data_IF_015544676927
#
_entry.id   IF_015544676927
#
_cell.length_a   1.000
_cell.length_b   1.000
_cell.length_c   1.000
_cell.angle_alpha   90.00
_cell.angle_beta   90.00
_cell.angle_gamma   90.00
#
_symmetry.space_group_name_H-M   'P 1'
#
loop_
_entity.id
_entity.type
_entity.pdbx_description
1 polymer ?
#
# COMPACT_ATOMS: atom_id res chain seq x y z
N UNK A 1 35.62 -1.91 -7.42
CA UNK A 1 35.02 -3.22 -6.87
C UNK A 1 35.51 -4.14 -6.16
N UNK A 2 35.84 -4.35 -5.19
CA UNK A 2 35.97 -6.09 -4.16
C UNK A 2 35.42 -6.96 -5.05
N UNK A 3 35.89 -7.98 -5.62
CA UNK A 3 35.16 -9.13 -6.36
C UNK A 3 34.43 -9.75 -5.02
N UNK A 4 34.20 -10.98 -5.43
CA UNK A 4 32.86 -12.10 -4.58
C UNK A 4 34.08 -12.56 -3.51
N UNK A 5 34.40 -12.99 -2.50
CA UNK A 5 35.32 -13.49 -1.80
C UNK A 5 35.08 -15.42 -2.24
N UNK A 6 35.86 -15.71 -1.46
CA UNK A 6 36.21 -17.38 -1.82
C UNK A 6 34.95 -18.08 -1.73
N UNK A 7 34.01 -17.46 -0.46
CA UNK A 7 33.17 -18.86 -0.03
C UNK A 7 31.61 -18.19 -0.90
N UNK A 8 31.68 -17.07 -1.30
CA UNK A 8 30.50 -16.56 -2.11
C UNK A 8 30.80 -17.66 -3.43
N UNK A 9 31.85 -17.46 -4.18
CA UNK A 9 32.11 -17.85 -5.09
C UNK A 9 31.69 -19.32 -5.31
N UNK A 10 32.47 -20.27 -4.00
CA UNK A 10 32.28 -21.55 -3.85
C UNK A 10 31.17 -22.01 -3.78
N UNK A 11 30.14 -21.23 -3.00
CA UNK A 11 28.36 -21.20 -2.72
C UNK A 11 27.42 -21.06 -4.18
N UNK A 12 28.04 -20.07 -4.92
CA UNK A 12 27.74 -19.70 -6.69
C UNK A 12 27.95 -21.06 -7.08
N UNK A 13 28.63 -21.76 -7.19
CA UNK A 13 28.67 -23.34 -8.11
C UNK A 13 28.12 -23.96 -7.35
N UNK A 14 27.80 -24.19 -6.23
CA UNK A 14 26.99 -25.18 -5.02
C UNK A 14 25.79 -25.15 -5.81
N UNK A 15 25.58 -23.59 -5.61
CA UNK A 15 23.78 -23.63 -5.86
C UNK A 15 23.85 -23.94 -7.72
N UNK A 16 24.80 -23.38 -8.11
CA UNK A 16 24.38 -23.43 -9.88
C UNK A 16 24.33 -24.87 -10.30
N UNK A 17 25.08 -25.98 -9.47
CA UNK A 17 25.29 -26.83 -9.62
C UNK A 17 23.89 -27.75 -9.17
N UNK A 18 23.59 -27.78 -7.98
CA UNK A 18 22.27 -27.76 -7.15
C UNK A 18 21.12 -27.71 -8.34
N UNK A 19 20.45 -26.89 -8.92
CA UNK A 19 19.98 -26.22 -10.27
C UNK A 19 20.18 -26.96 -11.90
N UNK A 20 20.57 -27.71 -11.68
CA UNK A 20 21.22 -27.97 -13.30
C UNK A 20 21.99 -27.72 -13.71
N UNK A 21 22.63 -26.66 -13.13
CA UNK A 21 23.96 -25.68 -14.08
C UNK A 21 25.33 -26.82 -14.75
N UNK A 22 25.56 -27.00 -15.65
CA UNK A 22 26.89 -27.65 -15.74
C UNK A 22 28.22 -27.11 -16.49
N UNK A 23 29.34 -27.57 -16.10
CA UNK A 23 30.69 -26.84 -16.81
C UNK A 23 30.15 -26.66 -18.48
N UNK A 24 29.51 -27.30 -19.18
CA UNK A 24 29.31 -26.85 -20.58
C UNK A 24 28.09 -25.64 -20.96
N UNK A 25 27.40 -25.58 -19.86
CA UNK A 25 26.13 -24.81 -20.24
C UNK A 25 26.98 -23.20 -19.35
N UNK A 26 27.82 -23.54 -18.25
CA UNK A 26 29.08 -22.05 -18.33
C UNK A 26 29.93 -21.67 -19.14
N UNK A 27 30.56 -22.48 -19.82
CA UNK A 27 31.03 -22.41 -20.90
C UNK A 27 30.42 -22.07 -22.39
N UNK A 28 29.14 -22.29 -22.49
CA UNK A 28 28.64 -21.53 -23.12
C UNK A 28 28.30 -20.47 -22.87
N UNK A 29 27.44 -20.18 -22.19
CA UNK A 29 26.97 -18.80 -21.69
C UNK A 29 28.05 -17.64 -21.34
N UNK A 30 29.36 -18.45 -20.75
CA UNK A 30 30.65 -17.10 -21.12
C UNK A 30 30.98 -16.95 -22.71
N UNK A 31 30.57 -17.88 -23.28
CA UNK A 31 31.03 -17.13 -24.77
C UNK A 31 29.95 -16.98 -25.84
N UNK A 32 29.05 -17.14 -25.20
CA UNK A 32 27.92 -16.47 -26.14
C UNK A 32 27.16 -14.87 -25.25
N UNK A 33 27.68 -13.96 -25.92
CA UNK A 33 27.29 -12.53 -25.35
C UNK A 33 25.38 -12.59 -25.34
N UNK A 34 24.64 -13.13 -26.45
CA UNK A 34 23.51 -12.82 -26.23
C UNK A 34 22.82 -13.79 -25.54
N UNK A 35 23.30 -15.08 -25.04
CA UNK A 35 22.81 -15.81 -23.71
C UNK A 35 23.57 -15.21 -22.29
N UNK A 36 24.71 -14.65 -22.75
CA UNK A 36 24.63 -13.62 -21.55
C UNK A 36 23.63 -12.72 -20.90
N UNK A 37 23.41 -11.94 -21.79
CA UNK A 37 22.26 -10.56 -22.17
C UNK A 37 20.78 -11.05 -21.62
N UNK A 38 20.60 -12.45 -22.11
CA UNK A 38 19.50 -13.14 -21.67
C UNK A 38 19.40 -13.60 -20.19
N UNK A 39 20.32 -13.95 -20.08
CA UNK A 39 20.36 -14.59 -18.53
C UNK A 39 20.30 -13.34 -17.30
N UNK A 40 21.42 -12.91 -17.94
CA UNK A 40 21.22 -11.00 -16.86
C UNK A 40 20.02 -10.54 -17.38
N UNK A 41 19.32 -10.29 -18.72
CA UNK A 41 17.75 -9.79 -18.36
C UNK A 41 16.98 -10.34 -17.27
N UNK A 42 17.04 -11.79 -17.86
CA UNK A 42 16.01 -12.54 -16.47
C UNK A 42 16.02 -12.81 -15.25
N UNK A 43 17.55 -12.80 -15.12
CA UNK A 43 17.86 -12.65 -13.66
C UNK A 43 17.37 -10.93 -13.04
N UNK A 44 17.39 -10.05 -13.67
CA UNK A 44 17.17 -8.63 -13.42
C UNK A 44 15.31 -8.98 -13.38
N UNK A 45 15.13 -9.30 -14.34
CA UNK A 45 13.64 -9.36 -14.45
C UNK A 45 12.79 -9.93 -13.04
N UNK A 46 13.05 -10.94 -13.00
CA UNK A 46 12.42 -11.94 -11.55
C UNK A 46 13.54 -11.42 -10.15
N UNK A 47 14.18 -10.49 -10.04
CA UNK A 47 14.87 -9.78 -8.91
C UNK A 47 13.54 -8.61 -8.86
N UNK A 48 13.59 -8.12 -10.08
CA UNK A 48 13.02 -6.56 -10.18
C UNK A 48 11.00 -7.13 -9.91
N UNK A 49 10.66 -7.87 -9.93
CA UNK A 49 8.97 -8.68 -10.07
C UNK A 49 8.85 -8.08 -8.45
N UNK A 50 7.43 -7.36 -9.05
CA UNK A 50 6.77 -7.18 -7.57
C UNK A 50 5.98 -9.05 -7.18
N UNK A 51 6.28 -9.60 -6.02
CA UNK A 51 6.17 -10.74 -6.13
C UNK A 51 4.49 -11.14 -5.81
N UNK A 52 3.61 -9.63 -4.84
CA UNK A 52 2.47 -9.84 -4.90
C UNK A 52 1.48 -9.19 -5.83
N UNK A 53 1.85 -9.18 -7.38
CA UNK A 53 0.92 -8.86 -8.60
C UNK A 53 0.15 -10.00 -8.80
N UNK A 54 -0.72 -9.31 -9.36
CA UNK A 54 -2.02 -9.80 -9.13
C UNK A 54 -2.80 -9.38 -10.95
N UNK A 55 -3.33 -9.98 -11.62
CA UNK A 55 -4.20 -10.15 -12.63
C UNK A 55 -5.02 -9.00 -12.36
N UNK A 56 -5.56 -8.05 -13.74
CA UNK A 56 -6.69 -7.02 -13.83
C UNK A 56 -7.86 -7.98 -13.22
N UNK A 57 -8.58 -8.70 -13.65
CA UNK A 57 -9.35 -9.64 -13.24
C UNK A 57 -9.25 -9.83 -11.94
N UNK A 58 -8.27 -10.19 -11.34
CA UNK A 58 -7.93 -10.39 -9.90
C UNK A 58 -8.15 -9.25 -9.45
N UNK A 59 -7.69 -8.60 -9.27
CA UNK A 59 -8.18 -6.93 -8.97
C UNK A 59 -9.65 -6.28 -8.71
N UNK A 60 -10.22 -6.62 -9.75
CA UNK A 60 -12.25 -6.88 -9.95
C UNK A 60 -12.49 -7.66 -9.15
N UNK A 61 -12.16 -8.67 -9.28
CA UNK A 61 -12.73 -9.48 -8.06
C UNK A 61 -12.85 -9.19 -6.72
N UNK A 62 -11.47 -9.08 -6.51
CA UNK A 62 -11.17 -8.34 -4.88
C UNK A 62 -12.10 -6.66 -5.10
N UNK A 63 -12.44 -6.37 -5.79
CA UNK A 63 -12.82 -4.68 -5.55
C UNK A 63 -14.45 -5.17 -5.26
N UNK A 64 -14.69 -6.47 -6.10
CA UNK A 64 -16.33 -6.47 -5.87
C UNK A 64 -16.76 -7.31 -4.69
N UNK A 65 -15.61 -8.28 -4.64
CA UNK A 65 -15.67 -9.00 -2.56
C UNK A 65 -16.04 -7.40 -1.38
N UNK A 66 -15.09 -6.51 -1.47
CA UNK A 66 -15.28 -5.08 -0.90
C UNK A 66 -16.34 -4.94 -1.05
N UNK A 67 -17.05 -4.81 -2.07
CA UNK A 67 -18.69 -3.87 -1.90
C UNK A 67 -19.32 -4.82 -1.05
N UNK A 68 -19.28 -6.24 -1.80
CA UNK A 68 -20.43 -7.35 -1.02
C UNK A 68 -19.98 -7.76 0.70
N UNK A 69 -18.74 -7.74 0.72
CA UNK A 69 -18.88 -7.54 2.00
C UNK A 69 -18.90 -6.60 3.42
N UNK A 70 -18.76 -5.32 2.69
CA UNK A 70 -18.63 -3.96 3.45
C UNK A 70 -19.11 -2.92 2.95
N UNK A 71 -18.90 -2.20 1.53
CA UNK A 71 -19.56 -1.44 0.99
C UNK A 71 -20.99 -1.15 1.20
N UNK A 72 -21.38 -2.21 0.19
CA UNK A 72 -23.12 -2.63 0.03
C UNK A 72 -23.68 -2.77 1.44
N UNK A 73 -23.34 -3.26 2.25
CA UNK A 73 -24.12 -3.32 3.90
C UNK A 73 -24.42 -2.09 4.58
N UNK A 74 -23.37 -0.85 4.09
CA UNK A 74 -23.31 0.73 4.53
C UNK A 74 -23.90 1.28 3.31
N UNK A 75 -24.67 0.67 2.59
CA UNK A 75 -25.88 1.29 1.88
C UNK A 75 -25.29 2.03 0.21
N UNK A 76 -23.69 1.53 -0.05
CA UNK A 76 -23.17 1.79 -1.18
C UNK A 76 -24.26 0.95 -2.38
N UNK A 77 -24.03 0.85 -3.75
CA UNK A 77 -24.41 0.25 -5.03
C UNK A 77 -22.97 -0.26 -5.18
N UNK A 78 -23.47 -1.98 -5.71
CA UNK A 78 -21.79 -2.78 -5.94
C UNK A 78 -22.19 -1.87 -7.61
N UNK A 79 -20.54 -1.82 -8.08
CA UNK A 79 -20.39 -0.95 -9.48
C UNK A 79 -20.95 -2.00 -10.89
N UNK A 80 -21.78 -1.34 -11.56
CA UNK A 80 -22.42 -1.65 -12.60
C UNK A 80 -21.59 -2.64 -13.72
N UNK A 81 -21.92 -3.60 -14.56
CA UNK A 81 -21.25 -4.52 -15.37
C UNK A 81 -20.70 -3.21 -16.29
N UNK A 82 -21.27 -2.59 -16.65
CA UNK A 82 -20.61 -1.36 -17.55
C UNK A 82 -19.29 -0.51 -16.87
N UNK A 83 -19.35 -0.13 -15.74
CA UNK A 83 -18.22 0.72 -14.68
C UNK A 83 -17.04 -0.68 -14.50
N UNK A 84 -17.27 -1.97 -14.32
CA UNK A 84 -16.42 -2.93 -14.47
C UNK A 84 -16.12 -3.29 -15.85
N UNK A 85 -16.69 -3.33 -16.81
CA UNK A 85 -16.11 -3.34 -18.32
C UNK A 85 -15.03 -2.39 -18.86
N UNK A 86 -15.56 -0.89 -18.11
CA UNK A 86 -14.33 0.31 -18.18
C UNK A 86 -13.47 0.45 -17.67
N UNK A 87 -13.08 -0.29 -16.26
CA UNK A 87 -12.30 -0.06 -15.47
C UNK A 87 -11.45 -1.65 -15.84
N UNK A 88 -11.89 -2.50 -16.24
CA UNK A 88 -11.12 -3.22 -16.78
C UNK A 88 -10.26 -2.73 -18.44
N UNK A 89 -10.88 -2.14 -18.88
CA UNK A 89 -10.09 -1.63 -20.07
C UNK A 89 -9.45 -0.50 -20.11
N UNK A 90 -9.58 0.19 -18.59
CA UNK A 90 -8.95 1.57 -18.39
C UNK A 90 -7.64 1.02 -17.46
N UNK A 91 -7.56 -0.38 -17.26
CA UNK A 91 -6.76 -0.72 -15.87
C UNK A 91 -5.23 -0.28 -16.60
N UNK A 92 -4.11 0.49 -16.03
CA UNK A 92 -2.64 0.63 -16.11
C UNK A 92 -2.48 -0.57 -16.19
N UNK A 93 -1.02 -0.67 -17.03
CA UNK A 93 -0.03 -1.64 -16.80
C UNK A 93 0.50 -1.52 -15.35
N UNK A 94 1.11 -3.16 -15.00
CA UNK A 94 1.71 -2.85 -13.43
C UNK A 94 2.86 -2.14 -13.50
N UNK A 95 2.91 -1.22 -12.52
CA UNK A 95 3.74 -0.36 -12.46
C UNK A 95 4.98 -1.31 -11.84
N UNK A 96 6.25 -0.70 -12.58
CA UNK A 96 7.43 -1.00 -12.32
C UNK A 96 8.15 -0.90 -11.08
N UNK A 97 8.81 -2.27 -10.65
CA UNK A 97 9.10 -1.99 -9.05
C UNK A 97 8.90 -3.39 -8.57
N UNK A 98 9.61 -3.57 -7.29
CA UNK A 98 9.76 -4.83 -6.25
C UNK A 98 8.56 -4.36 -5.09
N UNK A 99 8.22 -3.54 -5.31
CA UNK A 99 6.86 -2.84 -4.38
C UNK A 99 5.90 -1.74 -5.10
N UNK A 100 5.88 -2.32 -6.45
CA UNK A 100 4.54 -0.86 -6.72
C UNK A 100 3.54 -1.86 -7.14
N UNK A 101 2.40 -0.78 -7.36
CA UNK A 101 1.10 -1.83 -7.23
C UNK A 101 0.10 -0.60 -7.61
N UNK A 102 -0.64 -1.18 -8.84
CA UNK A 102 -2.04 -0.93 -9.18
C UNK A 102 -3.30 -1.86 -8.34
N UNK A 103 -3.49 -0.41 -7.66
CA UNK A 103 -5.09 -0.44 -6.90
C UNK A 103 -6.42 1.08 -7.26
N UNK A 104 -7.57 0.86 -6.41
CA UNK A 104 -7.88 1.86 -6.25
C UNK A 104 -8.49 2.22 -4.88
N UNK A 105 -8.52 3.63 -5.59
CA UNK A 105 -9.13 4.73 -5.21
C UNK A 105 -10.80 4.30 -4.96
N UNK A 106 -11.01 4.20 -4.05
CA UNK A 106 -12.81 3.76 -3.72
C UNK A 106 -13.53 4.61 -3.04
N UNK A 107 -14.94 5.09 -3.50
CA UNK A 107 -15.43 6.43 -3.10
C UNK A 107 -16.66 6.35 -3.65
N UNK A 108 -17.57 5.44 -3.06
CA UNK A 108 -18.78 5.23 -3.84
C UNK A 108 -20.19 6.22 -3.52
N UNK A 109 -20.80 6.46 -4.39
CA UNK A 109 -21.55 7.59 -4.10
C UNK A 109 -22.65 7.68 -3.78
N UNK A 110 -22.92 6.81 -2.92
CA UNK A 110 -23.74 6.65 -2.06
C UNK A 110 -23.33 7.52 -0.27
N UNK A 111 -22.00 7.60 -0.51
CA UNK A 111 -21.44 8.12 0.40
C UNK A 111 -21.23 9.52 0.59
N UNK A 112 -22.04 10.54 -0.74
CA UNK A 112 -21.67 11.37 -1.00
C UNK A 112 -20.36 11.70 -1.07
N UNK A 113 -20.10 13.26 -0.94
CA UNK A 113 -19.03 13.98 -1.07
C UNK A 113 -18.29 14.98 0.11
N UNK A 114 -17.62 15.69 0.21
CA UNK A 114 -16.97 16.68 1.25
C UNK A 114 -16.84 15.98 2.72
N UNK A 115 -16.92 16.63 3.68
CA UNK A 115 -16.69 15.70 5.13
C UNK A 115 -17.25 14.38 5.41
N UNK A 116 -18.71 14.41 4.49
CA UNK A 116 -19.34 13.21 5.14
C UNK A 116 -18.83 11.77 4.08
N UNK A 117 -18.46 12.52 3.16
CA UNK A 117 -18.21 11.37 1.90
C UNK A 117 -16.56 10.44 2.38
N UNK A 118 -15.59 11.79 3.29
CA UNK A 118 -14.51 11.31 4.08
C UNK A 118 -14.57 10.03 5.19
N UNK A 119 -15.86 10.81 6.16
CA UNK A 119 -16.03 9.93 7.22
C UNK A 119 -16.62 8.44 6.61
N UNK A 120 -17.28 8.13 5.88
CA UNK A 120 -18.11 7.14 5.37
C UNK A 120 -17.11 6.50 4.60
N UNK A 121 -16.10 7.14 3.37
CA UNK A 121 -15.49 6.17 2.89
C UNK A 121 -14.28 5.43 4.08
N UNK A 122 -13.72 6.46 4.88
CA UNK A 122 -12.72 5.59 5.82
C UNK A 122 -13.17 4.54 6.69
N UNK A 123 -14.29 4.88 7.43
CA UNK A 123 -14.86 4.13 8.35
C UNK A 123 -15.40 2.43 7.05
N UNK A 124 -15.39 2.81 6.09
CA UNK A 124 -16.13 1.26 5.41
C UNK A 124 -14.60 1.13 4.84
N UNK A 125 -13.54 1.85 4.75
CA UNK A 125 -12.45 1.07 4.36
C UNK A 125 -11.71 0.20 5.61
N UNK A 126 -11.61 1.06 6.37
CA UNK A 126 -10.89 0.27 7.61
C UNK A 126 -11.80 -0.97 8.25
N UNK A 127 -13.21 -1.09 7.57
CA UNK A 127 -14.09 -2.45 7.93
C UNK A 127 -13.64 -3.42 6.95
N UNK A 128 -13.24 -2.68 5.56
CA UNK A 128 -13.38 -3.94 4.82
C UNK A 128 -11.87 -4.26 4.82
N UNK A 129 -10.64 -3.50 5.31
CA UNK A 129 -9.20 -4.07 5.80
C UNK A 129 -9.47 -5.21 7.03
N UNK A 130 -10.11 -4.52 8.08
CA UNK A 130 -10.68 -5.86 8.85
C UNK A 130 -10.88 -7.17 8.91
N UNK A 131 -12.06 -7.01 7.83
CA UNK A 131 -12.74 -8.22 7.11
C UNK A 131 -11.37 -9.31 6.68
N UNK A 132 -10.59 -9.16 6.08
CA UNK A 132 -9.17 -9.74 5.80
C UNK A 132 -8.41 -9.94 6.21
N UNK A 133 -7.90 -9.27 7.39
CA UNK A 133 -6.88 -9.43 8.89
C UNK A 133 -7.44 -10.18 9.95
N UNK A 134 -8.99 -10.09 10.39
CA UNK A 134 -9.14 -10.78 11.29
C UNK A 134 -9.00 -12.43 11.59
N UNK A 135 -8.85 -12.99 12.60
CA UNK A 135 -8.32 -12.24 13.42
C UNK A 135 -7.36 -11.62 14.01
N UNK A 136 -6.31 -11.57 13.38
CA UNK A 136 -5.14 -10.96 13.48
C UNK A 136 -5.22 -9.69 12.65
N UNK A 137 -6.21 -8.14 13.48
CA UNK A 137 -6.19 -7.09 13.06
C UNK A 137 -6.49 -6.52 14.40
N UNK A 138 -5.73 -5.59 14.07
CA UNK A 138 -5.76 -4.27 15.03
C UNK A 138 -5.85 -2.89 14.52
N UNK A 139 -6.96 -1.99 15.20
CA UNK A 139 -7.05 -0.71 14.73
C UNK A 139 -6.75 0.43 15.73
N UNK A 140 -6.06 0.93 15.97
CA UNK A 140 -5.62 2.03 17.21
C UNK A 140 -7.03 2.65 17.60
N UNK A 141 -7.74 2.99 19.23
CA UNK A 141 -8.80 3.42 18.85
C UNK A 141 -9.13 5.45 18.94
N UNK A 142 -7.93 5.62 18.74
CA UNK A 142 -8.22 6.79 18.41
C UNK A 142 -8.01 7.34 16.92
N UNK A 143 -7.93 6.03 16.40
CA UNK A 143 -7.66 6.40 14.66
C UNK A 143 -9.54 6.11 14.28
N UNK A 144 -10.34 7.35 14.54
CA UNK A 144 -11.38 7.31 14.45
C UNK A 144 -11.97 9.03 12.89
N UNK A 145 -13.01 8.43 12.54
CA UNK A 145 -13.48 9.53 11.39
C UNK A 145 -14.52 10.30 12.42
N UNK A 146 -14.86 11.86 11.71
CA UNK A 146 -15.61 12.41 12.06
C UNK A 146 -15.97 13.10 13.50
N UNK A 147 -16.69 13.90 14.37
CA UNK A 147 -16.21 14.18 15.49
C UNK A 147 -16.75 13.13 16.68
N UNK A 148 -15.60 13.50 17.59
CA UNK A 148 -15.84 12.33 18.97
C UNK A 148 -15.35 13.20 20.07
N UNK A 149 -15.93 12.70 21.54
CA UNK A 149 -16.28 13.80 22.38
C UNK A 149 -14.57 13.55 23.10
N UNK A 150 -14.20 14.90 23.43
CA UNK A 150 -12.99 14.89 24.44
C UNK A 150 -12.62 16.49 25.26
N UNK A 151 -12.30 16.77 26.26
CA UNK A 151 -12.58 17.39 26.90
C UNK A 151 -13.82 18.31 27.31
N UNK A 152 -14.85 17.49 26.90
CA UNK A 152 -15.87 18.24 26.86
C UNK A 152 -16.51 18.63 25.79
N UNK A 153 -15.78 18.75 24.61
CA UNK A 153 -16.41 19.27 23.33
C UNK A 153 -16.23 17.88 22.86
N UNK A 154 -17.27 18.25 20.84
CA UNK A 154 -17.05 17.12 20.35
C UNK A 154 -15.81 17.65 19.11
N UNK A 155 -14.76 16.97 18.61
CA UNK A 155 -14.01 17.42 18.33
C UNK A 155 -13.48 16.66 16.72
N UNK A 156 -13.52 17.22 15.68
CA UNK A 156 -13.22 16.28 14.18
C UNK A 156 -12.13 15.83 14.49
N UNK A 157 -11.83 14.85 14.17
CA UNK A 157 -10.85 13.35 14.01
C UNK A 157 -9.75 13.48 12.66
N UNK A 158 -10.47 13.31 11.55
CA UNK A 158 -9.98 12.96 10.43
C UNK A 158 -10.40 13.89 9.21
N UNK A 159 -9.56 14.36 8.99
CA UNK A 159 -9.77 15.42 7.11
C UNK A 159 -8.73 14.86 6.36
N UNK A 160 -8.81 15.09 5.72
CA UNK A 160 -8.27 15.06 4.16
C UNK A 160 -7.07 16.31 4.23
N UNK A 161 -5.92 15.96 3.43
CA UNK A 161 -4.49 17.04 3.56
C UNK A 161 -4.89 17.82 3.05
N UNK A 162 -5.67 17.64 1.55
CA UNK A 162 -5.87 18.74 0.76
C UNK A 162 -7.29 19.70 0.79
N UNK A 163 -7.89 19.33 2.13
CA UNK A 163 -9.38 19.40 2.50
C UNK A 163 -10.50 18.86 1.71
N UNK A 164 -11.13 18.25 2.58
CA UNK A 164 -12.56 17.37 2.56
C UNK A 164 -13.55 17.66 1.11
N UNK A 165 -13.21 18.79 0.87
CA UNK A 165 -13.68 19.55 -0.46
C UNK A 165 -13.41 18.98 -1.64
N UNK A 166 -12.17 18.27 -1.89
CA UNK A 166 -11.47 17.42 -2.44
C UNK A 166 -11.85 16.03 -2.91
N UNK A 167 -12.81 15.46 -1.43
CA UNK A 167 -13.34 14.10 -1.32
C UNK A 167 -14.37 14.02 -2.65
N UNK A 168 -14.51 13.54 -3.58
CA UNK A 168 -15.46 13.19 -4.96
C UNK A 168 -15.53 12.08 -4.95
N UNK A 169 -16.75 11.16 -5.20
CA UNK A 169 -17.01 10.10 -5.57
C UNK A 169 -16.58 9.54 -6.81
N UNK A 170 -16.25 8.40 -7.07
CA UNK A 170 -15.52 7.69 -7.83
C UNK A 170 -14.92 6.43 -7.61
N UNK A 171 -14.84 5.17 -8.32
CA UNK A 171 -13.70 4.83 -7.97
C UNK A 171 -12.97 4.33 -9.18
N UNK A 172 -11.47 4.73 -9.38
CA UNK A 172 -10.28 4.38 -10.40
C UNK A 172 -8.97 4.15 -9.88
N UNK A 173 -8.78 3.39 -11.07
CA UNK A 173 -7.10 2.98 -10.69
C UNK A 173 -6.52 3.99 -10.12
N UNK A 174 -5.60 3.31 -8.99
CA UNK A 174 -4.33 4.33 -8.66
C UNK A 174 -3.16 3.18 -8.80
N UNK A 175 -1.76 3.56 -9.21
CA UNK A 175 -0.25 3.14 -8.93
C UNK A 175 0.61 3.77 -7.97
N UNK A 176 1.10 3.25 -7.37
CA UNK A 176 2.16 3.58 -6.34
C UNK A 176 2.95 2.28 -5.88
N UNK A 177 4.06 3.34 -5.44
CA UNK A 177 5.03 2.52 -4.34
C UNK A 177 5.24 2.67 -2.89
N UNK A 178 4.97 1.48 -2.45
CA UNK A 178 5.19 1.42 -1.00
C UNK A 178 6.64 1.48 -0.05
N UNK A 179 7.57 1.47 -1.33
CA UNK A 179 8.99 1.57 -0.57
C UNK A 179 9.32 3.25 -0.82
N UNK A 180 8.47 3.42 -1.60
CA UNK A 180 8.82 5.68 -2.06
C UNK A 180 8.68 6.46 -0.85
N UNK A 181 9.46 7.37 -0.49
CA UNK A 181 9.75 8.62 0.44
C UNK A 181 10.00 8.26 1.45
N UNK A 182 10.53 7.12 1.75
CA UNK A 182 11.51 6.12 2.80
C UNK A 182 12.14 7.08 3.24
N UNK A 183 13.73 7.75 2.90
CA UNK A 183 15.09 8.68 3.04
C UNK A 183 14.75 10.14 3.01
N UNK A 184 13.18 10.34 3.92
CA UNK A 184 12.73 11.93 4.35
C UNK A 184 13.42 12.92 5.72
N UNK A 185 13.43 14.04 5.59
CA UNK A 185 13.69 14.30 6.35
C UNK A 185 12.59 14.26 7.69
N UNK A 186 11.10 14.27 6.96
CA UNK A 186 9.81 14.14 7.67
C UNK A 186 8.93 13.95 6.80
N UNK A 187 7.60 13.82 7.47
CA UNK A 187 6.64 12.76 6.61
C UNK A 187 6.13 14.60 6.02
N UNK A 188 6.09 15.75 6.29
CA UNK A 188 5.96 16.97 5.91
C UNK A 188 6.55 17.04 4.75
N UNK A 189 7.72 16.75 4.52
CA UNK A 189 8.45 17.04 3.42
C UNK A 189 8.09 15.81 2.10
N UNK A 190 7.46 15.25 2.28
CA UNK A 190 7.29 14.42 1.08
C UNK A 190 5.61 14.22 1.00
N UNK A 191 4.97 14.60 1.77
CA UNK A 191 3.08 14.42 1.91
C UNK A 191 2.71 15.25 0.89
N UNK A 192 2.15 15.00 0.09
CA UNK A 192 0.87 16.14 -0.79
C UNK A 192 -0.18 15.93 -0.83
N UNK A 193 -1.30 16.20 -1.41
CA UNK A 193 -2.50 16.29 -1.93
C UNK A 193 -2.53 14.78 -2.87
N UNK A 194 -1.40 14.32 -3.55
CA UNK A 194 -1.23 13.16 -4.02
C UNK A 194 -0.81 12.02 -2.99
N UNK A 195 -0.45 12.35 -1.74
CA UNK A 195 -0.16 11.33 -1.09
C UNK A 195 -1.70 10.24 -0.82
N UNK A 196 -1.13 8.37 -0.39
CA UNK A 196 -1.80 8.00 -0.30
C UNK A 196 -3.12 8.36 0.91
N UNK A 197 -4.32 8.27 0.66
CA UNK A 197 -5.56 8.47 1.58
C UNK A 197 -6.48 7.49 1.65
N UNK A 198 -7.95 7.00 1.39
CA UNK A 198 -7.89 5.82 1.50
C UNK A 198 -8.09 4.76 0.36
N UNK A 199 -7.20 5.21 -0.64
CA UNK A 199 -6.12 3.61 -1.44
C UNK A 199 -4.93 3.30 -0.43
N UNK A 200 -4.62 4.25 0.11
CA UNK A 200 -3.17 3.73 1.45
C UNK A 200 -4.07 2.44 1.89
N UNK A 201 -5.02 2.54 2.36
CA UNK A 201 -5.91 1.79 3.25
C UNK A 201 -6.27 1.09 2.63
N UNK A 202 -7.17 0.86 1.54
CA UNK A 202 -7.13 0.40 0.89
C UNK A 202 -6.30 -0.91 -0.10
N UNK A 203 -5.24 -0.56 0.12
CA UNK A 203 -4.02 -1.41 -0.38
C UNK A 203 -3.62 -2.81 0.25
N UNK A 204 -3.85 -2.41 1.84
CA UNK A 204 -3.99 -3.18 2.90
C UNK A 204 -4.81 -4.37 2.93
N UNK A 205 -6.19 -4.36 2.38
CA UNK A 205 -6.62 -5.15 1.81
C UNK A 205 -7.07 -5.75 0.90
N UNK A 206 -6.54 -5.15 -0.64
CA UNK A 206 -6.15 -5.35 -1.74
C UNK A 206 -4.69 -6.59 -1.76
N UNK A 207 -3.88 -6.07 -0.97
CA UNK A 207 -2.56 -6.97 -1.27
C UNK A 207 -2.24 -7.11 0.40
N UNK A 208 -3.23 -8.49 1.11
CA UNK A 208 -2.62 -8.74 2.33
C UNK A 208 -1.96 -9.68 3.11
N UNK A 209 -0.73 -10.36 1.48
CA UNK A 209 0.17 -10.33 1.94
C UNK A 209 1.55 -10.02 1.57
N UNK A 210 1.02 -8.86 0.89
CA UNK A 210 2.24 -7.48 1.44
C UNK A 210 2.12 -6.77 2.46
N UNK A 211 0.50 -6.63 3.02
CA UNK A 211 0.86 -6.26 5.16
C UNK A 211 1.49 -7.25 5.61
N UNK A 212 0.86 -8.42 5.25
CA UNK A 212 1.91 -9.72 6.05
C UNK A 212 3.04 -9.59 6.20
N UNK A 213 3.65 -9.36 4.65
CA UNK A 213 5.34 -9.20 4.78
C UNK A 213 5.85 -8.03 5.43
N UNK A 214 5.70 -7.20 5.90
CA UNK A 214 6.11 -5.89 6.56
C UNK A 214 6.92 -6.29 7.68
N UNK A 215 8.53 -5.80 7.46
CA UNK A 215 9.61 -6.57 8.34
C UNK A 215 10.29 -5.02 8.50
N UNK A 216 9.64 -3.89 8.45
CA UNK A 216 10.55 -2.37 8.30
C UNK A 216 12.03 -2.50 7.68
N UNK A 217 12.85 -3.35 7.02
CA UNK A 217 13.75 -3.32 6.40
C UNK A 217 13.53 -3.13 5.08
N UNK A 218 13.40 -4.63 4.28
CA UNK A 218 13.32 -4.35 3.01
C UNK A 218 11.50 -4.09 2.63
N UNK A 219 10.69 -4.78 3.30
CA UNK A 219 9.29 -4.24 3.48
C UNK A 219 8.66 -3.35 4.61
N UNK A 220 8.74 -1.78 4.07
CA UNK A 220 8.25 -0.94 5.43
C UNK A 220 7.13 -0.77 5.41
N UNK A 221 6.65 -0.34 6.63
CA UNK A 221 5.37 0.14 6.67
C UNK A 221 4.87 1.26 5.65
N UNK A 222 3.57 1.68 5.33
CA UNK A 222 3.20 2.97 4.60
C UNK A 222 2.47 4.08 5.64
N UNK A 223 2.61 5.12 4.98
CA UNK A 223 1.77 6.20 5.71
C UNK A 223 0.46 6.30 4.53
N UNK A 224 -0.54 6.78 5.74
CA UNK A 224 -1.70 7.16 4.39
C UNK A 224 -1.80 8.65 4.85
N UNK A 225 -0.41 9.25 4.06
CA UNK A 225 -0.53 10.60 4.33
C UNK A 225 -1.30 11.78 3.57
N UNK A 226 -2.26 11.31 2.99
CA UNK A 226 -3.49 11.89 2.31
C UNK A 226 -4.28 12.13 3.41
N UNK A 227 -4.46 11.43 4.40
CA UNK A 227 -5.23 12.02 5.73
C UNK A 227 -4.29 12.89 6.59
N UNK A 228 -4.75 13.96 7.60
CA UNK A 228 -4.75 14.27 8.73
C UNK A 228 -5.36 13.17 9.50
N UNK A 229 -4.33 13.34 11.04
CA UNK A 229 -5.65 13.07 12.02
C UNK A 229 -5.15 14.36 13.24
N UNK A 230 -6.49 14.99 13.24
CA UNK A 230 -6.51 15.47 15.11
C UNK A 230 -6.09 14.22 16.08
N UNK A 231 -5.02 14.00 16.61
CA UNK A 231 -4.96 13.29 17.95
C UNK A 231 -5.11 14.13 18.96
N UNK A 232 -6.37 13.77 19.82
CA UNK A 232 -6.41 14.61 21.04
C UNK A 232 -5.79 14.19 22.10
N UNK A 233 -4.76 13.86 22.15
CA UNK A 233 -4.04 13.44 23.45
C UNK A 233 -2.44 14.24 23.76
N UNK A 234 -2.49 15.46 22.56
CA UNK A 234 -1.63 16.40 22.19
C UNK A 234 -2.05 17.70 22.75
N UNK A 235 -1.82 18.37 23.13
CA UNK A 235 -1.91 19.67 23.20
C UNK A 235 -1.33 20.62 22.45
N UNK A 236 -0.61 20.16 21.41
CA UNK A 236 0.75 21.14 20.85
C UNK A 236 -0.12 21.77 19.62
N UNK A 237 -0.64 20.78 18.83
CA UNK A 237 -1.16 21.46 17.47
C UNK A 237 -2.50 20.95 16.76
N UNK A 238 -3.30 21.24 16.22
CA UNK A 238 -4.16 20.18 15.83
C UNK A 238 -3.74 19.95 13.96
N UNK A 239 -4.56 18.31 14.04
CA UNK A 239 -3.91 17.38 12.46
C UNK A 239 -2.83 17.18 12.90
N UNK A 240 -1.90 16.63 13.78
CA UNK A 240 -0.58 16.30 13.86
C UNK A 240 0.12 14.74 13.61
N UNK A 241 -1.30 13.90 13.56
CA UNK A 241 -1.64 12.52 13.27
C UNK A 241 -1.51 12.10 12.03
N UNK A 242 -0.44 10.76 11.19
CA UNK A 242 -0.69 10.40 10.44
C UNK A 242 -1.16 9.12 10.19
N UNK A 243 -2.27 8.45 9.90
CA UNK A 243 -2.60 6.99 9.39
C UNK A 243 -1.49 6.11 8.87
N UNK A 244 -1.37 5.06 9.25
CA UNK A 244 -0.60 4.15 8.78
C UNK A 244 -1.13 2.56 8.95
N UNK A 245 -0.41 1.73 7.80
CA UNK A 245 -0.56 0.52 8.12
C UNK A 245 1.05 0.24 8.39
N UNK A 246 1.04 -0.55 9.23
CA UNK A 246 1.86 -1.32 10.03
C UNK A 246 1.58 -2.94 10.49
N UNK A 247 2.55 -3.82 10.94
CA UNK A 247 2.38 -5.09 11.32
C UNK A 247 3.47 -5.07 12.64
N UNK A 248 2.87 -5.71 13.05
CA UNK A 248 3.90 -5.75 14.83
C UNK A 248 4.04 -7.49 14.14
N UNK A 249 5.98 -7.43 14.52
CA UNK A 249 6.48 -8.47 14.33
C UNK A 249 6.60 -9.42 15.34
N UNK A 250 5.97 -9.14 16.40
CA UNK A 250 5.69 -10.09 17.50
C UNK A 250 4.44 -11.01 17.44
N UNK A 251 3.59 -10.84 16.82
CA UNK A 251 2.39 -11.55 16.86
C UNK A 251 1.50 -12.16 15.10
N UNK A 252 2.20 -11.11 13.96
CA UNK A 252 1.94 -11.08 13.10
C UNK A 252 0.95 -10.08 13.11
N UNK A 253 0.24 -9.34 13.61
CA UNK A 253 -1.31 -8.68 13.94
C UNK A 253 -0.72 -7.45 12.56
N UNK A 254 -1.53 -7.18 12.05
CA UNK A 254 -1.75 -5.93 10.80
C UNK A 254 -2.51 -4.72 11.63
N UNK A 255 -2.22 -3.84 11.72
CA UNK A 255 -2.25 -3.07 12.74
C UNK A 255 -2.78 -1.68 11.69
N UNK A 256 -3.84 -0.82 12.01
CA UNK A 256 -4.92 0.64 11.31
C UNK A 256 -3.65 1.65 12.21
N UNK A 257 -3.03 2.41 12.58
CA UNK A 257 -2.83 3.39 13.66
C UNK A 257 -2.32 4.22 13.11
N UNK A 258 -1.69 5.64 13.40
CA UNK A 258 -0.74 6.59 13.56
C UNK A 258 0.32 6.62 13.78
N UNK A 259 0.95 7.93 12.94
CA UNK A 259 2.25 8.28 13.95
C UNK A 259 2.54 9.67 13.39
N UNK A 260 3.16 10.48 14.31
CA UNK A 260 3.56 12.22 14.17
C UNK A 260 4.21 12.62 12.92
N UNK A 261 3.15 13.63 12.28
CA UNK A 261 3.68 14.47 10.92
C UNK A 261 5.34 14.32 11.08
N UNK A 262 6.00 15.14 12.17
CA UNK A 262 7.06 15.17 11.92
C UNK A 262 8.60 14.01 12.10
N UNK A 263 7.34 12.91 11.93
CA UNK A 263 8.34 11.28 12.08
C UNK A 263 9.47 10.99 10.79
N UNK A 264 10.86 11.25 10.77
CA UNK A 264 11.18 11.40 10.30
C UNK A 264 11.86 9.74 10.12
N UNK A 265 11.29 8.89 10.75
CA UNK A 265 11.27 7.20 10.48
C UNK A 265 11.49 6.63 9.62
N UNK A 266 12.63 5.86 8.64
CA UNK A 266 12.47 5.52 7.41
C UNK A 266 11.80 3.91 7.82
N UNK A 267 11.89 3.07 8.99
CA UNK A 267 10.77 1.89 8.78
C UNK A 267 9.53 2.27 8.30
N UNK A 268 9.11 3.25 7.81
CA UNK A 268 8.32 4.38 6.97
C UNK A 268 8.33 4.63 5.63
N UNK A 269 7.63 4.25 4.78
CA UNK A 269 7.22 5.21 3.47
C UNK A 269 6.06 6.28 3.64
N UNK A 270 6.35 7.19 2.38
CA UNK A 270 5.28 7.83 2.25
C UNK A 270 4.54 8.01 1.12
N UNK A 271 4.26 6.89 0.30
CA UNK A 271 4.06 7.10 -0.93
C UNK A 271 3.08 7.73 -1.52
N UNK A 272 3.39 7.92 -2.89
CA UNK A 272 1.92 9.10 -3.71
C UNK A 272 1.82 8.09 -4.50
N UNK A 273 0.50 8.82 -4.84
CA UNK A 273 -0.37 8.02 -6.59
C UNK A 273 0.74 8.56 -7.33
N UNK A 274 1.08 7.61 -8.25
CA UNK A 274 1.36 8.03 -9.63
C UNK A 274 0.32 8.43 -10.68
N UNK A 275 1.29 8.67 -11.58
CA UNK A 275 0.53 9.66 -12.61
C UNK A 275 -0.17 8.54 -14.06
#
# INVERSE_FOLDING_TARGET
>A
MAGPDPDQNAEFWRRFRRFGGTDPIMKELLGDDKLMEWWITSLNERRNSNPFEISVKESLDRLRAAYNDTFCPLGAKEPTSSELTHLERMAPNWPKGKDAFRSFQVRPAAFGEGRDGVIKTFEATCASVKHIHDPKFWRWELLLSGAHPYRGEDVERLRLLGGNDRHKPGICWVTFDLSEGRQRTDITSVRSSRSLSDAGIFAARMFPDRAKAIDYKEKPAWFCAGYELNVPESDDEPWQGVPCVRRSLRDGTVRLDASWCSGANSNYSVPSVGE
#
